data_IF_979083820601
#
_entry.id   IF_979083820601
#
_cell.length_a   1.000
_cell.length_b   1.000
_cell.length_c   1.000
_cell.angle_alpha   90.00
_cell.angle_beta   90.00
_cell.angle_gamma   90.00
#
_symmetry.space_group_name_H-M   'P 1'
#
loop_
_entity.id
_entity.type
_entity.pdbx_description
1 polymer ?
#
# COMPACT_ATOMS: atom_id res chain seq x y z
N UNK A 1 4.42 -20.02 -6.18
CA UNK A 1 6.07 -20.54 -5.11
C UNK A 1 6.06 -19.00 -4.40
N UNK A 2 6.15 -19.08 -3.22
CA UNK A 2 6.48 -17.85 -1.77
C UNK A 2 8.05 -18.07 -1.89
N UNK A 3 8.80 -17.08 -3.05
CA UNK A 3 10.07 -16.90 -2.72
C UNK A 3 10.72 -16.66 -1.53
N UNK A 4 11.44 -17.73 -0.81
CA UNK A 4 11.58 -18.14 0.77
C UNK A 4 13.10 -16.94 0.20
N UNK A 5 13.00 -15.32 0.52
CA UNK A 5 14.28 -14.64 0.64
C UNK A 5 15.47 -15.07 1.57
N UNK A 6 16.77 -15.86 0.89
CA UNK A 6 17.28 -16.00 1.43
C UNK A 6 18.27 -14.72 2.51
N UNK A 7 18.76 -15.06 3.72
CA UNK A 7 19.08 -14.12 4.40
C UNK A 7 20.14 -13.18 4.24
N UNK A 8 21.19 -13.33 3.07
CA UNK A 8 21.80 -12.94 2.14
C UNK A 8 21.54 -11.68 1.01
N UNK A 9 20.82 -12.77 0.32
CA UNK A 9 19.32 -11.95 -0.16
C UNK A 9 18.38 -10.68 0.66
N UNK A 10 18.50 -10.72 1.75
CA UNK A 10 17.69 -9.54 2.27
C UNK A 10 18.63 -8.74 2.52
N UNK A 11 20.26 -8.80 3.07
CA UNK A 11 20.92 -7.79 3.50
C UNK A 11 21.47 -6.79 1.90
N UNK A 12 21.60 -5.34 2.73
CA UNK A 12 22.03 -4.34 1.53
C UNK A 12 20.91 -4.04 0.55
N UNK A 13 19.74 -4.97 0.89
CA UNK A 13 18.63 -4.53 -0.04
C UNK A 13 17.45 -3.31 0.78
N UNK A 14 16.71 -2.63 -0.28
CA UNK A 14 15.76 -1.20 0.33
C UNK A 14 14.65 -1.90 0.13
N UNK A 15 13.61 -1.63 1.12
CA UNK A 15 12.69 -2.33 1.11
C UNK A 15 10.81 -1.25 1.47
N UNK A 16 10.47 -0.95 0.25
CA UNK A 16 9.33 -0.61 0.92
C UNK A 16 8.38 -1.42 1.88
N UNK A 17 8.20 -0.19 2.99
CA UNK A 17 7.19 -0.78 4.23
C UNK A 17 5.74 -1.06 3.23
N UNK A 18 4.91 -2.28 2.78
CA UNK A 18 3.59 -2.11 2.61
C UNK A 18 2.67 -2.39 3.49
N UNK A 19 2.97 -3.09 5.07
CA UNK A 19 2.03 -3.16 6.06
C UNK A 19 2.86 -2.41 6.98
N UNK A 20 2.27 -1.55 8.30
CA UNK A 20 2.62 -1.04 9.53
C UNK A 20 3.56 -2.09 10.12
N UNK A 21 4.56 -1.98 10.51
CA UNK A 21 5.29 -3.45 11.92
C UNK A 21 5.14 -2.09 13.16
N UNK A 22 4.00 -2.98 13.91
CA UNK A 22 4.07 -2.37 15.20
C UNK A 22 5.36 -2.24 16.01
N UNK A 23 5.57 -0.95 16.24
CA UNK A 23 6.86 -0.57 17.22
C UNK A 23 8.34 -0.82 16.22
N UNK A 24 8.13 -1.09 14.77
CA UNK A 24 9.24 -1.10 14.15
C UNK A 24 9.12 -0.25 12.58
N UNK A 25 8.11 -0.20 11.97
CA UNK A 25 8.21 1.07 10.36
C UNK A 25 6.88 0.61 10.23
N UNK A 26 6.34 1.79 9.89
CA UNK A 26 5.18 2.51 9.27
C UNK A 26 5.39 2.09 7.56
N UNK A 27 4.11 1.90 7.53
CA UNK A 27 3.30 1.39 5.80
C UNK A 27 4.02 2.82 4.95
N UNK A 28 4.93 3.21 4.07
CA UNK A 28 5.01 4.11 3.46
C UNK A 28 6.70 4.65 3.74
N UNK A 29 7.37 4.19 4.45
CA UNK A 29 8.81 3.94 5.40
C UNK A 29 9.29 2.79 4.77
N UNK A 30 11.01 3.42 4.22
CA UNK A 30 11.84 2.24 3.30
C UNK A 30 12.77 1.90 4.67
N UNK A 31 12.64 0.38 4.40
CA UNK A 31 13.82 -0.24 5.39
C UNK A 31 15.01 -0.91 4.46
N UNK A 32 15.98 -0.72 5.24
CA UNK A 32 17.56 -1.16 4.61
C UNK A 32 18.00 -1.97 5.53
N UNK A 33 17.85 -3.32 4.88
CA UNK A 33 18.60 -3.95 5.94
C UNK A 33 20.20 -3.85 5.77
N UNK A 34 20.60 -3.68 6.77
CA UNK A 34 22.12 -3.32 7.07
C UNK A 34 23.16 -4.85 7.04
N UNK A 35 22.61 -5.58 7.99
CA UNK A 35 23.41 -6.57 8.35
C UNK A 35 22.05 -7.83 8.93
N UNK A 36 22.83 -9.22 9.05
CA UNK A 36 21.82 -9.90 9.28
C UNK A 36 22.85 -11.07 9.12
N UNK A 37 23.16 -11.38 11.14
CA UNK A 37 23.73 -12.35 11.61
C UNK A 37 23.07 -13.63 12.14
N UNK A 38 23.00 -14.80 11.41
CA UNK A 38 22.74 -15.71 11.62
C UNK A 38 23.18 -16.44 13.05
N UNK A 39 23.04 -17.15 13.89
CA UNK A 39 23.11 -18.12 14.87
C UNK A 39 22.73 -19.29 14.83
N UNK A 40 22.99 -20.32 15.83
CA UNK A 40 22.56 -21.69 15.64
C UNK A 40 21.26 -21.97 16.07
N UNK A 41 20.49 -20.56 17.33
CA UNK A 41 19.04 -21.02 17.29
C UNK A 41 18.43 -19.21 16.89
N UNK A 42 19.26 -18.47 16.45
CA UNK A 42 18.29 -17.43 16.21
C UNK A 42 19.18 -16.47 14.88
N UNK A 43 18.29 -15.02 14.49
CA UNK A 43 18.55 -14.28 13.66
C UNK A 43 18.32 -13.60 14.12
N UNK A 44 19.49 -12.25 14.20
CA UNK A 44 19.59 -11.05 14.12
C UNK A 44 19.82 -10.00 12.81
N UNK A 45 18.75 -9.25 13.41
CA UNK A 45 18.94 -8.33 11.78
C UNK A 45 18.82 -7.22 12.30
N UNK A 46 19.96 -6.05 11.67
CA UNK A 46 20.23 -5.05 12.12
C UNK A 46 19.58 -3.84 10.64
N UNK A 47 18.91 -3.13 10.82
CA UNK A 47 18.12 -2.58 9.47
C UNK A 47 17.75 -1.01 9.81
N UNK A 48 17.89 0.28 8.78
CA UNK A 48 17.47 1.48 9.11
C UNK A 48 16.37 1.85 8.61
N UNK A 49 15.15 1.84 9.22
CA UNK A 49 14.29 2.74 8.76
C UNK A 49 14.29 4.13 8.24
N UNK A 50 14.08 4.66 7.00
CA UNK A 50 13.78 5.86 6.70
C UNK A 50 12.60 6.64 6.59
N UNK A 51 12.04 7.23 7.62
CA UNK A 51 10.50 7.43 7.85
C UNK A 51 10.53 8.92 6.46
N UNK A 52 9.24 8.13 5.94
CA UNK A 52 8.41 9.35 5.35
C UNK A 52 7.95 10.86 5.68
N UNK A 53 8.70 12.06 6.11
CA UNK A 53 7.81 13.04 6.40
C UNK A 53 8.20 14.49 5.18
N UNK A 54 7.77 13.88 4.09
CA UNK A 54 7.57 14.64 2.75
C UNK A 54 9.01 14.25 1.74
N UNK A 55 10.00 13.92 3.11
CA UNK A 55 11.52 13.86 1.99
C UNK A 55 11.90 12.67 3.42
N UNK A 56 12.69 11.55 2.51
CA UNK A 56 13.77 10.74 3.36
C UNK A 56 15.03 11.54 3.98
N UNK A 57 14.94 12.35 4.91
CA UNK A 57 15.88 12.54 5.74
C UNK A 57 16.41 12.22 7.01
N UNK A 58 14.79 11.60 7.40
CA UNK A 58 15.10 11.09 8.91
C UNK A 58 14.97 9.68 8.73
N UNK A 59 16.41 9.06 9.39
CA UNK A 59 16.18 7.44 9.73
C UNK A 59 16.50 7.48 11.13
N UNK A 60 16.03 5.94 11.31
CA UNK A 60 16.28 5.55 12.70
C UNK A 60 16.83 3.84 12.74
N UNK A 61 17.91 3.62 13.16
CA UNK A 61 18.14 1.99 13.23
C UNK A 61 17.39 1.10 14.37
N UNK A 62 17.27 -0.25 13.89
CA UNK A 62 16.71 -1.04 14.96
C UNK A 62 17.25 -2.34 14.34
N UNK A 63 17.62 -2.99 15.92
CA UNK A 63 18.06 -4.37 15.60
C UNK A 63 17.25 -5.12 16.01
N UNK A 64 16.39 -6.32 15.18
CA UNK A 64 15.36 -6.91 15.70
C UNK A 64 15.72 -8.60 15.95
N UNK A 65 15.43 -9.37 17.02
CA UNK A 65 15.85 -10.98 17.08
C UNK A 65 14.84 -11.95 16.67
N UNK A 66 15.01 -12.81 15.68
CA UNK A 66 14.44 -13.43 15.79
C UNK A 66 14.73 -15.01 15.84
N UNK A 67 13.66 -15.85 16.87
CA UNK A 67 14.06 -17.07 16.91
C UNK A 67 14.18 -18.22 16.31
N UNK A 68 14.22 -18.17 14.80
CA UNK A 68 14.76 -18.65 14.01
C UNK A 68 14.70 -18.42 12.83
N UNK A 69 15.10 -18.60 11.57
CA UNK A 69 15.02 -18.53 10.41
C UNK A 69 13.54 -18.21 9.55
N UNK A 70 12.66 -19.23 10.15
CA UNK A 70 11.12 -19.31 9.72
C UNK A 70 10.48 -17.86 10.46
N UNK A 71 10.63 -17.40 11.56
CA UNK A 71 10.46 -16.14 11.69
C UNK A 71 10.75 -14.87 10.84
N UNK A 72 12.06 -14.98 10.53
CA UNK A 72 12.68 -13.75 9.76
C UNK A 72 12.09 -14.03 8.70
N UNK A 73 11.99 -15.41 7.86
CA UNK A 73 11.16 -15.09 6.57
C UNK A 73 9.85 -14.86 6.78
N UNK A 74 9.04 -14.78 7.40
CA UNK A 74 7.56 -14.79 8.35
C UNK A 74 7.73 -13.02 7.78
N UNK A 75 8.52 -12.46 8.50
CA UNK A 75 8.84 -10.61 8.55
C UNK A 75 9.12 -10.47 7.14
N UNK A 76 10.19 -11.25 6.61
CA UNK A 76 10.44 -10.61 5.33
C UNK A 76 9.90 -10.97 4.21
N UNK A 77 8.58 -11.10 4.04
CA UNK A 77 7.65 -11.90 3.43
C UNK A 77 7.08 -10.37 2.28
N UNK A 78 6.81 -10.50 1.40
CA UNK A 78 6.17 -9.79 0.21
C UNK A 78 5.55 -9.12 0.55
N UNK A 79 4.23 -9.59 1.43
CA UNK A 79 3.55 -8.74 1.78
C UNK A 79 3.43 -7.90 2.80
N UNK A 80 4.57 -7.73 3.51
CA UNK A 80 5.27 -6.96 4.49
C UNK A 80 5.92 -6.14 3.77
N UNK A 81 6.48 -6.10 2.70
CA UNK A 81 7.78 -5.40 2.08
C UNK A 81 7.50 -5.81 0.62
N UNK A 82 7.25 -4.35 -0.34
CA UNK A 82 7.19 -4.30 -1.31
C UNK A 82 8.82 -4.38 -1.68
N UNK A 83 8.75 -5.63 -2.27
CA UNK A 83 10.65 -5.58 -2.68
C UNK A 83 11.25 -5.06 -3.41
N UNK A 84 12.31 -4.48 -4.10
CA UNK A 84 13.18 -4.24 -4.83
C UNK A 84 13.19 -3.00 -5.29
N UNK A 85 14.42 -2.50 -5.80
CA UNK A 85 15.05 -1.22 -6.17
C UNK A 85 14.16 0.17 -6.19
N UNK A 86 15.25 0.89 -5.26
CA UNK A 86 15.04 2.87 -4.99
C UNK A 86 15.17 2.75 -6.31
N UNK A 87 16.35 2.30 -6.94
CA UNK A 87 16.35 2.49 -8.37
C UNK A 87 15.24 2.71 -9.74
N UNK A 88 14.39 1.46 -9.61
CA UNK A 88 13.53 1.29 -10.21
C UNK A 88 12.13 2.04 -10.04
N UNK A 89 12.03 2.95 -8.38
CA UNK A 89 10.53 3.42 -8.19
C UNK A 89 11.26 4.55 -7.89
N UNK A 90 10.41 5.65 -8.50
CA UNK A 90 10.79 6.99 -8.53
C UNK A 90 9.84 7.59 -7.21
N UNK A 91 10.71 8.36 -6.26
CA UNK A 91 10.14 9.25 -4.77
C UNK A 91 8.59 9.44 -5.22
N UNK A 92 8.28 9.70 -6.66
CA UNK A 92 6.97 10.49 -7.04
C UNK A 92 5.83 9.05 -7.07
N UNK A 93 6.42 7.55 -7.73
CA UNK A 93 5.73 6.37 -7.53
C UNK A 93 5.31 5.65 -5.98
N UNK A 94 6.79 6.05 -5.14
CA UNK A 94 6.19 5.76 -3.60
C UNK A 94 5.08 7.04 -3.41
N UNK A 95 5.01 7.99 -3.38
CA UNK A 95 4.25 9.05 -2.51
C UNK A 95 2.70 8.52 -3.13
N UNK A 96 2.90 8.44 -4.64
CA UNK A 96 1.46 8.22 -4.87
C UNK A 96 0.95 6.99 -4.86
N UNK A 97 1.20 6.23 -4.10
CA UNK A 97 1.03 4.49 -3.66
C UNK A 97 0.57 4.94 -2.15
N UNK A 98 1.57 5.82 -1.28
CA UNK A 98 1.14 6.21 0.07
C UNK A 98 -0.22 6.73 0.23
N UNK A 99 -0.81 7.76 -0.78
CA UNK A 99 -1.48 8.57 -0.85
C UNK A 99 -2.91 7.69 -0.97
N UNK A 100 -2.74 6.50 -2.18
CA UNK A 100 -3.71 6.10 -2.53
C UNK A 100 -4.14 4.85 -1.82
N UNK A 101 -3.12 4.11 -0.67
CA UNK A 101 -2.82 3.41 0.17
C UNK A 101 -3.88 3.89 1.62
N UNK A 102 -3.78 4.94 1.94
CA UNK A 102 -4.07 5.97 3.05
C UNK A 102 -5.70 6.28 2.82
N UNK A 103 -6.14 6.46 1.78
CA UNK A 103 -6.99 6.63 1.07
C UNK A 103 -8.17 5.77 2.39
N UNK A 104 -9.37 6.69 2.79
CA UNK A 104 -9.91 5.62 4.16
C UNK A 104 -11.74 5.92 2.96
N UNK A 105 -12.44 5.02 3.08
CA UNK A 105 -13.83 5.22 2.88
C UNK A 105 -14.78 6.88 2.92
N UNK A 106 -13.94 7.09 3.95
CA UNK A 106 -14.78 8.40 5.03
C UNK A 106 -13.80 9.30 4.15
N UNK A 107 -12.57 9.30 3.78
CA UNK A 107 -11.49 10.58 3.23
C UNK A 107 -12.03 10.55 1.65
N UNK A 108 -12.17 10.13 1.23
CA UNK A 108 -12.46 9.61 -0.04
C UNK A 108 -13.64 9.46 -0.70
N UNK A 109 -14.17 8.43 -0.47
CA UNK A 109 -15.52 7.60 -0.67
C UNK A 109 -17.06 9.04 -0.61
N UNK A 110 -16.63 9.19 0.61
CA UNK A 110 -18.06 9.49 1.30
C UNK A 110 -18.26 11.00 0.99
N UNK A 111 -17.14 11.65 0.13
CA UNK A 111 -17.35 13.16 -0.23
C UNK A 111 -17.82 13.02 -1.51
N UNK A 112 -17.33 12.27 -2.28
CA UNK A 112 -17.66 11.78 -3.64
C UNK A 112 -19.23 11.57 -3.77
N UNK A 113 -19.57 10.76 -2.95
CA UNK A 113 -21.24 10.13 -2.46
C UNK A 113 -22.09 11.20 -2.31
N UNK A 114 -21.74 11.90 -1.15
CA UNK A 114 -22.58 13.08 -0.52
C UNK A 114 -22.33 14.14 -2.09
N UNK A 115 -21.62 14.58 -2.71
CA UNK A 115 -21.50 15.43 -3.62
C UNK A 115 -22.45 15.06 -5.29
N UNK A 116 -22.61 13.78 -5.07
CA UNK A 116 -23.21 13.12 -6.07
C UNK A 116 -24.79 12.88 -5.71
N UNK A 117 -24.93 12.16 -4.78
CA UNK A 117 -25.98 12.38 -3.98
C UNK A 117 -27.15 14.10 -3.95
N UNK A 118 -26.26 14.66 -3.59
CA UNK A 118 -26.98 16.52 -4.17
C UNK A 118 -27.19 16.50 -5.63
N UNK A 119 -26.34 16.19 -6.33
CA UNK A 119 -26.68 16.37 -7.77
C UNK A 119 -27.96 15.40 -8.67
N UNK A 120 -28.00 14.59 -7.66
CA UNK A 120 -29.32 13.05 -8.15
C UNK A 120 -30.40 13.91 -7.62
N UNK A 121 -30.22 14.33 -6.34
CA UNK A 121 -31.29 14.93 -5.81
C UNK A 121 -31.82 16.14 -6.56
N UNK A 122 -31.04 17.57 -6.78
CA UNK A 122 -31.22 18.68 -7.34
C UNK A 122 -31.84 18.22 -8.29
N UNK A 123 -31.39 17.59 -9.22
CA UNK A 123 -31.87 17.15 -10.71
C UNK A 123 -32.89 16.45 -11.25
N UNK A 124 -33.71 15.72 -9.92
CA UNK A 124 -34.91 14.99 -9.58
C UNK A 124 -35.55 15.25 -9.15
N UNK A 125 -35.30 16.26 -8.07
CA UNK A 125 -36.34 16.70 -7.58
C UNK A 125 -36.57 18.27 -8.22
N UNK A 126 -35.34 19.45 -7.88
CA UNK A 126 -35.50 20.25 -8.11
C UNK A 126 -35.50 21.08 -9.66
N UNK A 127 -35.19 20.02 -10.97
CA UNK A 127 -35.25 20.71 -11.84
C UNK A 127 -36.12 19.40 -12.99
N UNK A 128 -36.57 18.27 -13.15
CA UNK A 128 -37.34 17.84 -13.52
C UNK A 128 -39.14 17.65 -12.31
N UNK A 129 -38.95 18.18 -10.86
CA UNK A 129 -39.72 17.96 -10.45
C UNK A 129 -40.65 17.20 -10.63
N UNK A 130 -39.81 16.01 -10.25
CA UNK A 130 -40.85 14.08 -10.26
C UNK A 130 -41.27 14.01 -8.66
N UNK A 131 -41.35 14.79 -8.26
CA UNK A 131 -42.45 15.23 -6.47
C UNK A 131 -41.94 13.53 -5.64
N UNK A 132 -43.10 12.77 -5.34
CA UNK A 132 -42.50 11.49 -4.54
C UNK A 132 -41.59 10.63 -5.34
N UNK A 133 -41.82 10.86 -6.64
CA UNK A 133 -40.72 9.49 -7.33
C UNK A 133 -39.76 9.80 -7.76
N UNK A 134 -39.48 11.40 -7.85
CA UNK A 134 -38.08 12.18 -7.78
C UNK A 134 -37.65 11.28 -6.46
N UNK A 135 -37.88 11.46 -5.26
CA UNK A 135 -37.33 11.24 -4.32
C UNK A 135 -37.35 9.64 -4.23
N UNK A 136 -37.70 8.86 -4.15
CA UNK A 136 -37.88 7.16 -4.27
C UNK A 136 -36.53 6.84 -5.68
N UNK A 137 -36.62 7.58 -6.46
CA UNK A 137 -35.50 7.49 -7.36
C UNK A 137 -34.01 8.00 -7.16
N UNK A 138 -34.20 9.31 -6.50
CA UNK A 138 -32.88 9.79 -5.95
C UNK A 138 -32.15 9.14 -5.02
N UNK A 139 -33.19 8.19 -4.12
CA UNK A 139 -32.40 7.38 -3.31
C UNK A 139 -31.87 5.79 -3.76
N UNK A 140 -32.47 5.55 -4.80
CA UNK A 140 -32.23 4.26 -5.38
C UNK A 140 -30.89 4.33 -6.18
N UNK A 141 -30.62 5.62 -6.95
CA UNK A 141 -29.49 6.16 -8.21
C UNK A 141 -28.72 7.04 -6.89
N UNK A 142 -28.80 7.08 -5.54
CA UNK A 142 -27.38 7.64 -5.07
C UNK A 142 -26.91 6.05 -4.55
N UNK A 143 -27.79 5.02 -3.96
CA UNK A 143 -27.15 3.83 -3.51
C UNK A 143 -26.16 3.14 -4.46
N UNK A 144 -26.86 3.39 -6.28
CA UNK A 144 -25.74 2.84 -7.26
C UNK A 144 -24.54 3.33 -7.21
N UNK A 145 -24.89 5.00 -6.88
CA UNK A 145 -23.32 5.85 -7.36
C UNK A 145 -22.55 5.51 -5.60
N UNK A 146 -23.09 4.80 -4.72
CA UNK A 146 -22.26 4.60 -3.42
C UNK A 146 -21.31 3.38 -3.94
N UNK A 147 -22.13 2.31 -4.68
CA UNK A 147 -21.39 0.71 -4.58
C UNK A 147 -20.53 1.04 -5.71
N UNK A 148 -20.46 1.94 -7.00
CA UNK A 148 -20.23 2.27 -7.88
C UNK A 148 -18.65 2.61 -7.38
N UNK A 149 -18.50 3.91 -6.86
CA UNK A 149 -17.53 5.05 -6.15
C UNK A 149 -16.85 3.67 -5.02
N UNK A 150 -17.36 2.62 -4.61
CA UNK A 150 -16.68 1.81 -3.80
C UNK A 150 -16.14 0.86 -4.55
N UNK A 151 -16.42 0.03 -5.46
CA UNK A 151 -16.10 -0.78 -6.35
C UNK A 151 -14.80 0.33 -7.19
N UNK A 152 -14.67 1.19 -7.64
CA UNK A 152 -14.03 1.85 -8.84
C UNK A 152 -12.70 2.09 -7.16
N UNK A 153 -13.10 2.45 -6.18
CA UNK A 153 -11.86 2.83 -4.72
C UNK A 153 -10.99 1.40 -4.76
N UNK A 154 -11.51 0.52 -5.02
CA UNK A 154 -11.21 -1.13 -4.24
C UNK A 154 -10.19 -1.04 -5.65
N UNK A 155 -10.79 -1.16 -6.61
CA UNK A 155 -9.74 -1.25 -7.89
C UNK A 155 -8.74 -0.48 -8.03
N UNK A 156 -8.85 0.47 -8.04
CA UNK A 156 -7.95 1.77 -8.35
C UNK A 156 -6.54 1.14 -7.11
N UNK A 157 -7.16 0.48 -5.62
CA UNK A 157 -5.89 0.31 -4.54
C UNK A 157 -5.72 -1.35 -5.12
N UNK A 158 -5.99 -2.06 -6.12
CA UNK A 158 -5.55 -3.11 -6.89
C UNK A 158 -4.60 -3.38 -7.47
N UNK A 159 -4.96 -1.84 -8.45
CA UNK A 159 -4.09 -1.32 -10.03
C UNK A 159 -3.35 -0.67 -9.30
N UNK A 160 -3.02 0.13 -8.66
CA UNK A 160 -1.90 0.85 -7.97
C UNK A 160 -0.63 -0.34 -7.37
N UNK A 161 -1.61 -1.30 -6.84
CA UNK A 161 -0.84 -2.16 -5.90
C UNK A 161 -0.02 -2.75 -7.27
N UNK A 162 -0.94 -3.37 -8.28
CA UNK A 162 -0.54 -4.58 -9.33
C UNK A 162 0.77 -3.45 -10.26
N UNK A 163 0.80 -2.08 -10.09
CA UNK A 163 1.30 -1.38 -10.90
C UNK A 163 2.84 -1.02 -10.61
N UNK A 164 3.21 -1.12 -9.27
CA UNK A 164 4.11 -1.01 -8.25
C UNK A 164 4.66 -2.20 -8.60
N UNK A 165 4.16 -3.48 -8.44
CA UNK A 165 4.64 -4.94 -8.49
C UNK A 165 5.09 -5.38 -10.10
N UNK A 166 4.31 -4.57 -10.88
CA UNK A 166 5.14 -4.47 -12.42
C UNK A 166 6.37 -3.95 -12.27
N UNK A 167 6.28 -2.63 -11.89
CA UNK A 167 7.88 -1.94 -12.16
C UNK A 167 9.23 -2.56 -11.67
N UNK A 168 8.57 -3.68 -10.50
CA UNK A 168 9.64 -4.33 -9.80
C UNK A 168 9.72 -5.80 -10.74
N UNK A 169 8.82 -6.08 -11.06
CA UNK A 169 8.70 -7.87 -11.69
C UNK A 169 9.62 -7.28 -13.02
N UNK A 170 9.45 -6.63 -13.93
CA UNK A 170 10.04 -6.09 -15.21
C UNK A 170 11.54 -6.39 -15.01
N UNK A 171 12.38 -6.23 -14.01
CA UNK A 171 13.57 -6.85 -14.07
C UNK A 171 13.94 -8.19 -13.11
N UNK A 172 12.78 -8.74 -12.57
CA UNK A 172 12.79 -10.26 -11.74
C UNK A 172 12.87 -11.56 -12.86
N UNK A 173 13.21 -10.87 -13.54
CA UNK A 173 13.73 -12.02 -15.13
C UNK A 173 15.52 -12.54 -14.71
N UNK A 174 15.48 -13.19 -13.85
CA UNK A 174 16.95 -14.21 -14.52
C UNK A 174 16.75 -14.37 -15.63
N UNK A 175 17.97 -14.05 -16.26
CA UNK A 175 18.01 -14.36 -17.65
C UNK A 175 18.49 -15.59 -17.49
N UNK A 176 17.16 -16.72 -17.67
CA UNK A 176 17.78 -18.48 -18.06
C UNK A 176 18.06 -18.09 -19.52
N UNK A 177 19.60 -18.64 -19.71
CA UNK A 177 20.00 -19.18 -20.69
C UNK A 177 19.48 -20.83 -21.00
#
# INVERSE_FOLDING_TARGET
MTYLLNIDEAIDRKFLVSKTLKGQAEAGNIIHVMDAENSSNSVLVTYRVSHYNERFHDYQDYTVKFENVAQFCKWAQPDNFIARNYENLNIKDIQHYIKIKNRSFTTFCLPLILIAAVIIFALLVGVLKLGVIGVVLSLVLTLGAAAGIFVFFRNQKKQEKMRLYSKISSGWGVVID
#
